data_IF_180914258200
#
_entry.id   IF_180914258200
#
_cell.length_a   1.000
_cell.length_b   1.000
_cell.length_c   1.000
_cell.angle_alpha   90.00
_cell.angle_beta   90.00
_cell.angle_gamma   90.00
#
_symmetry.space_group_name_H-M   'P 1'
#
loop_
_entity.id
_entity.type
_entity.pdbx_description
1 polymer ?
#
# COMPACT_ATOMS: atom_id res chain seq x y z
N UNK A 1 18.57 21.87 -15.09
CA UNK A 1 16.77 21.98 -14.67
C UNK A 1 17.15 20.38 -14.20
N UNK A 2 16.85 20.49 -12.73
CA UNK A 2 15.66 18.71 -12.21
C UNK A 2 15.56 18.90 -11.22
N UNK A 3 14.78 19.64 -10.61
CA UNK A 3 14.31 19.73 -9.03
C UNK A 3 13.86 18.70 -8.82
N UNK A 4 14.53 17.61 -7.94
CA UNK A 4 14.38 16.56 -7.52
C UNK A 4 13.39 16.92 -6.65
N UNK A 5 12.07 16.96 -6.73
CA UNK A 5 10.63 16.96 -6.01
C UNK A 5 10.15 15.71 -4.86
N UNK A 6 11.51 15.61 -3.86
CA UNK A 6 11.24 14.93 -2.33
C UNK A 6 9.72 15.25 -2.36
N UNK A 7 8.24 14.81 -2.86
CA UNK A 7 7.73 14.78 -2.50
C UNK A 7 7.82 14.44 -1.12
N UNK A 8 7.80 14.48 0.26
CA UNK A 8 7.56 13.98 1.27
C UNK A 8 5.98 13.87 1.66
N UNK A 9 5.55 13.30 1.29
CA UNK A 9 3.87 12.94 1.74
C UNK A 9 4.31 12.78 3.21
N UNK A 10 3.85 13.91 3.48
CA UNK A 10 4.13 14.36 5.19
C UNK A 10 2.26 14.02 5.90
N UNK A 11 2.04 12.79 5.41
CA UNK A 11 0.54 11.90 5.73
C UNK A 11 1.23 11.64 7.55
N UNK A 12 -0.35 11.81 8.34
CA UNK A 12 0.18 11.33 9.55
C UNK A 12 -0.09 9.95 9.56
N UNK A 13 0.39 8.49 9.78
CA UNK A 13 -0.06 7.41 9.82
C UNK A 13 -1.27 6.85 10.76
N UNK A 14 -1.53 8.06 11.76
CA UNK A 14 -2.64 7.81 12.62
C UNK A 14 -4.13 8.19 11.74
N UNK A 15 -3.98 9.30 11.32
CA UNK A 15 -5.18 9.52 10.94
C UNK A 15 -5.43 8.79 9.54
N UNK A 16 -4.69 8.18 9.08
CA UNK A 16 -4.80 7.02 7.37
C UNK A 16 -5.28 5.96 8.21
N UNK A 17 -4.51 5.46 8.92
CA UNK A 17 -5.04 4.17 9.80
C UNK A 17 -6.57 4.39 9.93
N UNK A 18 -6.83 5.35 10.82
CA UNK A 18 -7.97 5.22 11.43
C UNK A 18 -9.31 5.48 10.25
N UNK A 19 -9.01 6.48 9.56
CA UNK A 19 -9.84 6.33 7.97
C UNK A 19 -10.07 5.25 7.68
N UNK A 20 -9.11 4.45 7.36
CA UNK A 20 -9.22 3.03 6.43
C UNK A 20 -10.24 2.71 7.21
N UNK A 21 -9.69 1.78 8.98
CA UNK A 21 -10.56 1.36 9.69
C UNK A 21 -12.34 1.31 9.38
N UNK A 22 -12.22 2.74 9.43
CA UNK A 22 -13.77 3.40 9.62
C UNK A 22 -14.67 3.06 8.64
N UNK A 23 -13.82 3.39 7.46
CA UNK A 23 -13.97 3.18 5.89
C UNK A 23 -14.35 1.27 5.75
N UNK A 24 -13.57 0.54 5.96
CA UNK A 24 -13.87 -1.13 5.91
C UNK A 24 -14.75 -1.44 6.80
N UNK A 25 -15.35 -0.56 8.02
CA UNK A 25 -16.30 -0.42 8.92
C UNK A 25 -15.72 -1.81 9.77
N UNK A 26 -14.35 -1.82 10.50
CA UNK A 26 -13.72 -2.57 11.13
C UNK A 26 -13.40 -2.12 12.51
N UNK A 27 -13.63 -2.73 13.57
CA UNK A 27 -13.21 -2.61 15.03
C UNK A 27 -12.55 -3.25 15.25
N UNK A 28 -11.13 -2.52 16.13
CA UNK A 28 -9.80 -3.73 15.96
C UNK A 28 -9.80 -3.20 17.68
N UNK A 29 -8.47 -3.78 18.79
CA UNK A 29 -7.99 -3.45 20.15
C UNK A 29 -7.36 -2.43 19.67
N UNK A 30 -7.40 -1.43 20.77
CA UNK A 30 -5.96 -0.40 20.65
C UNK A 30 -4.52 -0.82 20.28
N UNK A 31 -4.19 -2.40 20.78
CA UNK A 31 -3.03 -2.60 20.68
C UNK A 31 -2.86 -3.01 18.96
N UNK A 32 -3.95 -3.45 18.12
CA UNK A 32 -3.76 -4.01 16.46
C UNK A 32 -3.98 -2.56 16.05
N UNK A 33 -4.37 -1.48 16.84
CA UNK A 33 -4.32 -0.55 15.71
C UNK A 33 -3.11 0.66 15.72
N UNK A 34 -2.06 0.28 17.14
CA UNK A 34 -0.68 0.78 17.28
C UNK A 34 -0.03 0.01 16.24
N UNK A 35 -0.74 -1.36 16.05
CA UNK A 35 0.65 -2.22 15.43
C UNK A 35 0.30 -1.73 13.78
N UNK A 36 -0.57 -1.40 13.71
CA UNK A 36 -1.07 -1.12 12.13
C UNK A 36 -0.23 0.14 12.06
N UNK A 37 -0.46 1.34 12.57
CA UNK A 37 0.36 2.79 12.48
C UNK A 37 1.75 2.24 12.94
N UNK A 38 1.90 1.41 13.26
CA UNK A 38 3.71 1.43 13.01
C UNK A 38 3.96 0.77 11.91
N UNK A 39 3.16 -0.07 11.42
CA UNK A 39 3.25 -1.00 10.03
C UNK A 39 3.07 -0.46 8.57
N UNK A 40 1.98 0.54 8.96
CA UNK A 40 1.88 1.72 7.85
C UNK A 40 2.45 2.00 7.12
N UNK A 41 3.87 2.79 7.59
CA UNK A 41 4.82 3.19 6.57
C UNK A 41 5.67 2.12 5.62
N UNK A 42 6.02 0.96 6.37
CA UNK A 42 6.38 -0.02 5.84
C UNK A 42 5.52 -0.96 4.56
N UNK A 43 4.65 -0.63 4.58
CA UNK A 43 3.33 -1.65 3.70
C UNK A 43 2.82 -0.68 2.43
N UNK A 44 3.27 0.64 2.80
CA UNK A 44 2.84 1.91 1.98
C UNK A 44 4.38 2.43 1.02
N UNK A 45 5.31 1.74 1.28
CA UNK A 45 6.54 2.08 0.67
C UNK A 45 6.64 0.42 -0.12
N UNK A 46 6.35 -0.43 -0.04
CA UNK A 46 5.95 -1.83 -0.50
C UNK A 46 4.90 -1.52 -2.22
N UNK A 47 4.06 -0.58 -1.23
CA UNK A 47 2.91 -0.79 -1.81
C UNK A 47 3.19 0.42 -3.44
N UNK A 48 3.76 1.40 -3.02
CA UNK A 48 4.40 1.85 -3.89
C UNK A 48 5.66 1.58 -5.09
N UNK A 49 6.28 0.77 -4.07
CA UNK A 49 7.27 0.18 -5.12
C UNK A 49 6.26 -0.84 -6.39
N UNK A 50 5.13 -1.30 -5.79
CA UNK A 50 4.36 -2.03 -7.06
C UNK A 50 3.90 -1.28 -8.26
N UNK A 51 4.06 0.08 -8.24
CA UNK A 51 3.22 0.97 -9.18
C UNK A 51 4.76 0.93 -10.56
N UNK A 52 4.28 0.22 -11.09
CA UNK A 52 5.65 0.10 -12.34
C UNK A 52 4.40 0.97 -13.75
N UNK A 53 5.26 2.08 -14.07
CA UNK A 53 4.48 2.85 -15.23
C UNK A 53 4.42 1.64 -16.58
N UNK A 54 5.46 1.40 -16.65
CA UNK A 54 5.59 0.78 -18.09
C UNK A 54 4.73 -0.41 -18.23
N UNK A 55 3.54 -1.07 -17.33
CA UNK A 55 2.30 -1.65 -17.19
C UNK A 55 0.95 -0.92 -17.29
N UNK A 56 1.19 0.80 -17.53
CA UNK A 56 -0.02 1.38 -17.81
C UNK A 56 -1.20 0.98 -18.86
N UNK A 57 -0.32 0.21 -19.97
CA UNK A 57 -1.34 0.07 -21.32
C UNK A 57 -1.31 -1.47 -21.16
N UNK A 58 -1.34 -1.85 -19.88
CA UNK A 58 -1.12 -4.03 -19.73
C UNK A 58 -2.89 -4.09 -19.17
N UNK A 59 -3.39 -4.59 -19.28
CA UNK A 59 -4.99 -5.08 -18.82
C UNK A 59 -4.26 -5.99 -17.38
N UNK A 60 -5.48 -5.39 -16.46
CA UNK A 60 -5.10 -5.99 -15.02
C UNK A 60 -4.95 -7.66 -15.35
N UNK A 61 -4.39 -8.52 -14.84
CA UNK A 61 -5.12 -10.24 -14.98
C UNK A 61 -6.01 -10.10 -14.50
N UNK A 62 -7.07 -11.01 -15.21
CA UNK A 62 -8.28 -10.98 -14.81
C UNK A 62 -8.41 -12.56 -13.50
N UNK A 63 -7.29 -13.38 -13.37
CA UNK A 63 -7.02 -14.39 -12.61
C UNK A 63 -5.56 -14.29 -11.99
N UNK A 64 -5.27 -14.42 -10.76
CA UNK A 64 -3.98 -15.01 -10.29
C UNK A 64 -3.77 -16.38 -10.20
N UNK A 65 -2.78 -16.67 -11.35
CA UNK A 65 -2.81 -18.22 -10.89
C UNK A 65 -1.14 -18.30 -10.74
N UNK A 66 -0.38 -18.33 -9.05
CA UNK A 66 0.47 -18.70 -8.80
C UNK A 66 1.71 -20.09 -9.61
N UNK A 67 1.22 -20.88 -9.96
CA UNK A 67 1.15 -22.23 -10.46
C UNK A 67 1.97 -21.10 -12.03
N UNK A 68 1.40 -20.34 -12.43
CA UNK A 68 1.70 -20.01 -14.06
C UNK A 68 3.13 -19.81 -13.61
N UNK A 69 3.33 -18.79 -12.83
CA UNK A 69 4.80 -18.42 -12.54
C UNK A 69 5.88 -19.61 -11.90
N UNK A 70 6.04 -20.35 -11.17
CA UNK A 70 6.74 -21.16 -10.89
C UNK A 70 6.76 -22.51 -11.50
N UNK A 71 7.63 -23.00 -12.80
CA UNK A 71 7.48 -24.70 -12.86
C UNK A 71 7.93 -25.09 -11.96
N UNK A 72 7.03 -26.26 -11.89
CA UNK A 72 7.48 -27.26 -11.12
C UNK A 72 8.71 -27.81 -11.10
#
# INVERSE_FOLDING_TARGET
MSDTTTESTDYDPELVVTAMLAAARLTVSDEEKAQMIKDFPVMRASADELYLPELEFYEPAPKFNPAAYYPA
#
